data_IF_287378353888
#
_entry.id   IF_287378353888
#
_cell.length_a   1.000
_cell.length_b   1.000
_cell.length_c   1.000
_cell.angle_alpha   90.00
_cell.angle_beta   90.00
_cell.angle_gamma   90.00
#
_symmetry.space_group_name_H-M   'P 1'
#
loop_
_entity.id
_entity.type
_entity.pdbx_description
1 polymer ?
#
# COMPACT_ATOMS: atom_id res chain seq x y z
N UNK A 1 -3.44 13.45 -0.29
CA UNK A 1 -3.32 11.70 0.48
C UNK A 1 -5.09 11.49 -0.37
N UNK A 2 -5.02 10.38 -0.34
CA UNK A 2 -6.71 9.88 -0.34
C UNK A 2 -7.61 9.43 0.91
N UNK A 3 -8.79 10.06 0.86
CA UNK A 3 -9.30 9.49 2.36
C UNK A 3 -9.37 8.36 2.86
N UNK A 4 -9.30 7.20 1.60
CA UNK A 4 -9.72 6.01 2.08
C UNK A 4 -8.71 5.19 1.03
N UNK A 5 -8.03 4.00 1.15
CA UNK A 5 -8.03 3.39 0.50
C UNK A 5 -7.55 1.52 0.76
N UNK A 6 -8.25 0.99 -0.10
CA UNK A 6 -8.28 -0.68 0.09
C UNK A 6 -6.96 -1.51 1.03
N UNK A 7 -7.41 -2.41 1.06
CA UNK A 7 -5.83 -2.96 1.91
C UNK A 7 -4.82 -3.45 0.91
N UNK A 8 -5.74 -4.14 -0.48
CA UNK A 8 -4.98 -5.16 -1.21
C UNK A 8 -3.91 -4.01 -2.14
N UNK A 9 -4.81 -2.20 -2.20
CA UNK A 9 -3.66 -1.61 -3.00
C UNK A 9 -2.97 -0.88 -2.31
N UNK A 10 -2.97 -0.50 -0.87
CA UNK A 10 -2.10 -0.43 0.22
C UNK A 10 -0.62 -1.82 0.09
N UNK A 11 -1.06 -2.71 0.07
CA UNK A 11 -0.22 -3.80 0.30
C UNK A 11 0.93 -3.73 -1.05
N UNK A 12 0.49 -3.79 -2.38
CA UNK A 12 1.17 -3.53 -3.44
C UNK A 12 1.57 -2.16 -3.54
N UNK A 13 1.26 -1.17 -3.01
CA UNK A 13 2.72 -0.45 -2.92
C UNK A 13 3.25 0.00 -1.75
N UNK A 14 3.32 -0.69 -0.64
CA UNK A 14 4.20 -1.19 0.46
C UNK A 14 5.20 -1.93 -0.25
N UNK A 15 5.23 -3.15 -0.83
CA UNK A 15 5.98 -4.10 -1.68
C UNK A 15 7.01 -3.06 -2.50
N UNK A 16 6.19 -2.27 -3.08
CA UNK A 16 7.13 -1.02 -3.77
C UNK A 16 8.00 -0.67 -3.50
N UNK A 17 7.49 -0.03 -2.29
CA UNK A 17 8.84 0.80 -1.33
C UNK A 17 9.33 0.01 -0.26
N UNK A 18 9.54 -1.19 -0.72
CA UNK A 18 10.51 -2.31 0.13
C UNK A 18 9.97 -2.57 1.09
N UNK A 19 8.94 -2.79 1.71
CA UNK A 19 8.09 -3.30 2.70
C UNK A 19 7.83 -4.53 2.25
N UNK A 20 8.05 -5.25 3.12
CA UNK A 20 7.84 -7.17 3.71
C UNK A 20 6.79 -7.01 4.91
N UNK A 21 6.37 -7.78 4.34
CA UNK A 21 5.38 -8.85 5.80
C UNK A 21 6.44 -9.96 6.43
N UNK A 22 6.63 -9.96 7.56
CA UNK A 22 7.03 -10.64 8.90
C UNK A 22 6.36 -11.97 9.59
N UNK A 23 5.07 -11.48 9.53
CA UNK A 23 4.15 -12.28 10.36
C UNK A 23 2.91 -12.03 10.35
N UNK A 24 2.02 -12.81 10.68
CA UNK A 24 0.61 -12.39 10.87
C UNK A 24 0.16 -12.69 12.50
N UNK A 25 -0.67 -11.75 12.72
CA UNK A 25 -1.80 -11.47 13.98
C UNK A 25 -2.38 -12.93 14.06
N UNK A 26 -2.20 -13.52 15.26
CA UNK A 26 -3.57 -14.65 15.42
C UNK A 26 -4.59 -14.88 14.67
N UNK A 27 -5.34 -13.83 14.42
CA UNK A 27 -6.54 -13.25 14.26
C UNK A 27 -6.40 -13.65 12.87
N UNK A 28 -5.46 -13.33 12.04
CA UNK A 28 -5.40 -13.61 10.45
C UNK A 28 -5.75 -12.07 9.89
N UNK A 29 -6.33 -11.19 10.39
CA UNK A 29 -7.09 -9.51 10.10
C UNK A 29 -5.58 -9.08 10.32
N UNK A 30 -4.65 -8.89 10.77
CA UNK A 30 -3.44 -8.00 10.79
C UNK A 30 -2.01 -8.73 10.47
N UNK A 31 -1.47 -8.18 9.51
CA UNK A 31 -0.29 -8.36 8.96
C UNK A 31 1.09 -7.53 9.73
N UNK A 32 2.19 -8.13 9.91
CA UNK A 32 3.31 -7.40 10.50
C UNK A 32 4.09 -7.24 9.69
N UNK A 33 4.63 -5.74 8.86
CA UNK A 33 5.56 -5.36 8.18
C UNK A 33 6.60 -4.70 8.55
N UNK A 34 7.50 -5.08 7.60
CA UNK A 34 9.15 -4.45 7.64
C UNK A 34 9.09 -3.57 6.63
N UNK A 35 10.35 -2.60 6.93
CA UNK A 35 10.97 -2.07 5.88
C UNK A 35 12.28 -1.83 6.38
N UNK A 36 12.86 -1.76 5.76
CA UNK A 36 14.65 -1.67 6.31
C UNK A 36 15.49 -0.34 5.11
N UNK A 37 15.75 0.35 6.09
CA UNK A 37 16.18 2.05 5.57
C UNK A 37 17.56 2.16 6.44
N UNK A 38 18.48 2.81 5.71
CA UNK A 38 19.80 2.83 6.38
C UNK A 38 20.06 2.22 7.41
N UNK A 39 20.10 1.03 7.33
CA UNK A 39 20.57 -0.21 8.12
C UNK A 39 19.35 0.13 9.30
N UNK A 40 17.98 0.40 9.48
CA UNK A 40 17.28 0.81 10.63
C UNK A 40 15.85 0.22 10.05
N UNK A 41 15.32 -1.24 11.44
CA UNK A 41 14.35 -1.69 10.38
C UNK A 41 12.97 -0.92 11.13
N UNK A 42 12.15 -1.15 10.69
CA UNK A 42 10.61 -0.10 10.64
C UNK A 42 9.36 -0.94 11.00
N UNK A 43 8.76 -0.95 11.59
CA UNK A 43 7.45 -2.36 11.53
C UNK A 43 6.01 -1.59 11.79
N UNK A 44 5.32 -1.97 11.53
CA UNK A 44 4.34 -1.43 11.27
C UNK A 44 2.57 -2.72 10.92
N UNK A 45 1.66 -2.90 11.93
CA UNK A 45 0.88 -3.81 11.34
C UNK A 45 0.00 -2.78 10.53
N UNK A 46 -0.01 -4.00 9.42
CA UNK A 46 -1.15 -3.66 8.15
C UNK A 46 -2.23 -4.65 7.84
N UNK A 47 -3.20 -4.18 8.13
CA UNK A 47 -5.01 -4.26 8.37
C UNK A 47 -4.65 -5.15 6.20
N UNK A 48 -5.07 -6.64 6.64
CA UNK A 48 -5.23 -7.81 5.28
C UNK A 48 -6.65 -7.47 4.59
N UNK A 49 -7.72 -6.91 5.56
CA UNK A 49 -8.80 -7.62 4.90
C UNK A 49 -10.20 -6.28 4.80
N UNK A 50 -9.64 -5.14 5.02
CA UNK A 50 -10.28 -3.96 5.10
C UNK A 50 -10.54 -3.35 3.78
N UNK A 51 -11.68 -3.34 3.31
CA UNK A 51 -11.83 -2.59 2.04
C UNK A 51 -11.77 -1.46 1.57
N UNK A 52 -11.96 -0.54 3.17
CA UNK A 52 -11.29 0.94 3.26
C UNK A 52 -10.73 0.87 4.13
N UNK A 53 -9.42 1.42 4.51
CA UNK A 53 -8.67 1.74 5.14
C UNK A 53 -8.30 3.10 5.48
N UNK A 54 -9.25 4.01 6.23
CA UNK A 54 -9.18 5.52 6.43
C UNK A 54 -7.94 6.25 6.51
N UNK A 55 -7.58 7.15 6.25
CA UNK A 55 -6.55 8.19 6.07
C UNK A 55 -6.05 8.05 7.15
N UNK A 56 -6.85 8.42 8.57
CA UNK A 56 -5.76 8.07 9.25
C UNK A 56 -4.90 6.85 9.94
N UNK A 57 -5.47 6.00 9.89
CA UNK A 57 -4.73 4.51 10.07
C UNK A 57 -3.60 4.12 8.87
N UNK A 58 -4.05 4.39 7.28
CA UNK A 58 -3.21 5.07 6.64
C UNK A 58 -1.94 5.73 6.63
N UNK A 59 -1.77 7.04 7.86
CA UNK A 59 -0.67 7.94 7.80
C UNK A 59 -0.22 6.84 8.79
N UNK A 60 -0.74 6.54 9.99
CA UNK A 60 -0.05 5.30 11.26
C UNK A 60 0.74 4.59 10.62
N UNK A 61 0.03 3.59 9.89
CA UNK A 61 1.33 2.69 8.89
C UNK A 61 2.49 3.23 8.33
N UNK A 62 2.19 4.17 7.46
CA UNK A 62 2.97 4.74 6.49
C UNK A 62 4.48 5.64 7.78
N UNK A 63 3.95 6.01 8.82
CA UNK A 63 4.62 6.56 9.91
C UNK A 63 5.25 5.59 10.54
N UNK A 64 4.84 4.54 10.84
CA UNK A 64 5.53 3.12 11.58
C UNK A 64 6.39 2.27 10.46
N UNK A 65 6.62 2.77 8.84
CA UNK A 65 7.47 2.34 8.31
C UNK A 65 8.02 2.90 8.04
N UNK A 66 8.29 4.53 8.39
CA UNK A 66 9.36 5.55 7.73
C UNK A 66 9.11 5.95 6.47
N UNK A 67 7.78 5.55 5.91
CA UNK A 67 7.30 6.35 4.40
C UNK A 67 6.83 7.36 4.58
N UNK A 68 7.28 8.16 4.11
CA UNK A 68 6.96 9.98 3.38
C UNK A 68 5.41 9.78 2.47
N UNK A 69 4.61 10.49 2.79
CA UNK A 69 3.83 10.32 2.17
C UNK A 69 3.66 10.89 0.61
N UNK A 70 4.65 11.94 0.77
CA UNK A 70 5.06 12.15 -1.05
C UNK A 70 5.41 10.86 -1.55
N UNK A 71 6.53 10.26 -0.93
CA UNK A 71 6.97 8.93 -1.59
C UNK A 71 5.61 7.86 -1.83
N UNK A 72 5.06 7.44 -0.82
CA UNK A 72 3.40 7.00 -1.23
C UNK A 72 2.53 7.91 -2.23
N UNK A 73 2.34 8.68 -2.55
CA UNK A 73 1.76 9.70 -3.14
C UNK A 73 2.10 9.48 -4.91
N UNK A 74 3.34 9.77 -5.01
CA UNK A 74 3.81 9.11 -5.85
C UNK A 74 3.71 8.15 -7.12
N UNK A 75 3.55 6.73 -6.18
CA UNK A 75 3.48 5.60 -6.24
C UNK A 75 1.96 5.40 -6.27
N UNK A 76 0.94 5.70 -5.79
CA UNK A 76 -0.11 5.92 -6.00
C UNK A 76 -0.56 6.11 -7.42
N UNK A 77 -0.10 7.31 -7.93
CA UNK A 77 -0.41 8.24 -9.27
C UNK A 77 0.13 6.84 -10.35
N UNK A 78 0.81 6.50 -10.07
CA UNK A 78 1.83 5.29 -11.15
C UNK A 78 1.11 4.08 -11.62
N UNK A 79 0.70 3.70 -10.02
CA UNK A 79 -0.86 2.65 -10.31
C UNK A 79 -1.69 3.05 -10.91
N UNK A 80 -2.94 4.59 -10.96
CA UNK A 80 -3.85 5.23 -11.73
C UNK A 80 -3.23 5.00 -13.09
N UNK A 81 -2.12 5.71 -13.38
CA UNK A 81 -1.64 5.26 -15.02
C UNK A 81 -1.44 4.09 -15.59
N UNK A 82 -1.18 2.82 -14.95
CA UNK A 82 -0.44 1.64 -15.40
C UNK A 82 -2.40 1.16 -15.63
N UNK A 83 -3.35 1.46 -14.54
CA UNK A 83 -4.37 0.40 -14.43
C UNK A 83 -5.02 1.29 -15.69
N UNK A 84 -4.83 2.92 -15.64
CA UNK A 84 -5.44 3.70 -16.82
C UNK A 84 -5.09 3.13 -18.29
N UNK A 85 -3.82 3.01 -18.21
CA UNK A 85 -3.34 2.70 -19.92
C UNK A 85 -3.83 1.06 -20.08
N UNK A 86 -3.74 0.22 -19.28
CA UNK A 86 -4.15 -1.23 -19.31
C UNK A 86 -6.10 -1.35 -19.61
N UNK A 87 -6.65 -0.27 -19.20
CA UNK A 87 -8.20 -0.15 -19.48
C UNK A 87 -8.28 0.24 -20.92
N UNK A 88 -7.53 1.29 -21.27
CA UNK A 88 -7.50 1.78 -22.76
C UNK A 88 -6.87 1.20 -23.43
N UNK A 89 -6.13 -0.28 -23.38
CA UNK A 89 -5.44 -0.75 -24.65
C UNK A 89 -6.96 -2.44 -24.60
N UNK A 90 -7.48 -2.61 -23.25
CA UNK A 90 -8.55 -3.34 -23.56
C UNK A 90 -9.42 -2.78 -23.89
N UNK A 91 -10.44 -1.86 -24.07
CA UNK A 91 -11.46 -1.15 -24.74
C UNK A 91 -11.26 -0.90 -26.16
N UNK A 92 -10.32 -1.23 -27.09
CA UNK A 92 -10.38 -0.84 -27.84
C UNK A 92 -10.70 -1.76 -29.46
N UNK A 93 -11.12 -3.42 -28.57
CA UNK A 93 -11.40 -4.47 -29.07
C UNK A 93 -12.48 -4.68 -29.17
N UNK A 94 -13.49 -4.19 -29.96
CA UNK A 94 -14.99 -4.15 -30.10
C UNK A 94 -15.86 -2.83 -30.33
N UNK A 95 -15.27 -3.64 -31.78
CA UNK A 95 -16.29 -2.76 -32.78
C UNK A 95 -16.26 -3.58 -33.77
#
# INVERSE_FOLDING_TARGET
>A
MPSSISSRKLIRILRKLGAQPVGRSASGTHEMWVREENGKKYLAPVILSKKDIPGGTLRSILRGLNISVKDFSANLGIVVIIVNTIKFHFFGIGS
#
